data_IF_315599227299
#
_entry.id   IF_315599227299
#
_cell.length_a   1.000
_cell.length_b   1.000
_cell.length_c   1.000
_cell.angle_alpha   90.00
_cell.angle_beta   90.00
_cell.angle_gamma   90.00
#
_symmetry.space_group_name_H-M   'P 1'
#
loop_
_entity.id
_entity.type
_entity.pdbx_description
1 polymer ?
#
# COMPACT_ATOMS: atom_id res chain seq x y z
N UNK A 1 17.39 3.55 -11.26
CA UNK A 1 15.41 3.16 -11.38
C UNK A 1 16.10 2.33 -9.40
N UNK A 2 15.47 2.95 -8.25
CA UNK A 2 15.54 2.79 -7.08
C UNK A 2 14.33 1.26 -7.09
N UNK A 3 14.56 0.10 -7.09
CA UNK A 3 13.55 -0.70 -6.75
C UNK A 3 13.28 -0.82 -5.14
N UNK A 4 12.40 0.10 -5.07
CA UNK A 4 11.62 0.43 -3.60
C UNK A 4 11.10 -1.34 -3.30
N UNK A 5 11.17 -1.55 -1.66
CA UNK A 5 11.04 -2.76 -1.72
C UNK A 5 9.98 -3.33 -1.78
N UNK A 6 9.19 -4.53 -1.90
CA UNK A 6 7.52 -5.03 -1.44
C UNK A 6 7.26 -3.84 -0.56
N UNK A 7 8.33 -3.91 0.70
CA UNK A 7 7.82 -3.47 1.71
C UNK A 7 7.16 -1.79 2.34
N UNK A 8 8.16 -1.33 1.55
CA UNK A 8 7.97 0.46 1.58
C UNK A 8 6.81 0.47 0.15
N UNK A 9 6.79 -0.28 -0.77
CA UNK A 9 5.38 0.02 -1.31
C UNK A 9 4.23 0.19 -0.89
N UNK A 10 4.64 -0.87 0.23
CA UNK A 10 3.07 -0.82 0.70
C UNK A 10 3.19 0.10 1.67
N UNK A 11 4.33 0.44 2.67
CA UNK A 11 3.83 1.79 3.20
C UNK A 11 3.54 2.57 2.76
N UNK A 12 3.82 3.19 1.18
CA UNK A 12 3.94 4.42 0.77
C UNK A 12 2.50 4.19 0.37
N UNK A 13 1.62 3.12 0.14
CA UNK A 13 0.51 3.01 0.03
C UNK A 13 -0.36 3.35 1.01
N UNK A 14 -0.41 3.27 2.00
CA UNK A 14 -0.70 3.56 3.65
C UNK A 14 -0.83 4.87 4.24
N UNK A 15 0.67 5.03 3.92
CA UNK A 15 0.57 6.82 3.77
C UNK A 15 -0.38 7.56 2.67
N UNK A 16 -0.25 7.03 1.54
CA UNK A 16 -0.81 7.52 0.68
C UNK A 16 -2.63 7.98 0.93
N UNK A 17 -3.09 6.66 1.19
CA UNK A 17 -4.16 6.82 1.61
C UNK A 17 -4.92 7.33 2.87
N UNK A 18 -3.78 7.73 3.43
CA UNK A 18 -4.26 7.92 4.95
C UNK A 18 -4.20 9.68 4.63
N UNK A 19 -3.33 9.85 3.81
CA UNK A 19 -2.83 11.00 3.17
C UNK A 19 -4.08 11.86 2.52
N UNK A 20 -5.15 11.27 2.43
CA UNK A 20 -6.98 11.53 1.89
C UNK A 20 -6.98 10.81 0.17
N UNK A 21 -5.74 10.10 -0.66
CA UNK A 21 -5.78 9.45 -1.83
C UNK A 21 -6.73 8.37 -1.93
N UNK A 22 -7.43 8.04 -3.04
CA UNK A 22 -8.45 7.50 -3.36
C UNK A 22 -7.54 5.83 -3.29
N UNK A 23 -8.16 4.68 -3.55
CA UNK A 23 -7.12 3.28 -3.85
C UNK A 23 -6.99 3.18 -4.98
N UNK A 24 -7.71 4.38 -6.24
CA UNK A 24 -7.28 4.49 -7.60
C UNK A 24 -6.34 5.08 -7.53
N UNK A 25 -6.35 6.00 -6.70
CA UNK A 25 -5.07 7.11 -7.52
C UNK A 25 -3.83 6.84 -6.74
N UNK A 26 -3.99 5.63 -6.15
CA UNK A 26 -2.82 5.15 -5.58
C UNK A 26 -2.09 3.73 -6.22
N UNK A 27 -3.36 3.04 -6.38
CA UNK A 27 -2.56 2.30 -7.52
C UNK A 27 -2.40 2.70 -8.46
N UNK A 28 -2.68 3.48 -9.42
CA UNK A 28 -2.06 4.39 -10.38
C UNK A 28 -0.69 5.18 -9.97
N UNK A 29 -0.54 5.30 -9.39
CA UNK A 29 0.94 6.04 -8.80
C UNK A 29 1.75 5.21 -8.46
N UNK A 30 1.03 3.84 -7.94
CA UNK A 30 2.44 2.71 -7.55
C UNK A 30 2.30 1.76 -9.06
N UNK A 31 1.76 2.15 -10.06
CA UNK A 31 1.75 1.24 -10.81
C UNK A 31 1.27 -0.33 -10.45
N UNK A 32 -0.18 -0.33 -9.61
CA UNK A 32 -0.29 -1.41 -8.97
C UNK A 32 -1.87 -1.59 -9.22
N UNK A 33 -2.73 -2.80 -8.83
CA UNK A 33 -4.14 -2.63 -9.42
C UNK A 33 -4.47 -2.32 -7.54
N UNK A 34 -5.64 -1.64 -8.09
CA UNK A 34 -7.06 -0.88 -7.04
C UNK A 34 -7.16 -2.28 -5.78
N UNK A 35 -6.93 -3.46 -6.18
CA UNK A 35 -7.23 -5.03 -5.74
C UNK A 35 -5.71 -5.05 -4.65
N UNK A 36 -4.82 -5.09 -5.48
CA UNK A 36 -3.32 -4.83 -4.64
C UNK A 36 -3.41 -3.81 -3.37
N UNK A 37 -4.16 -2.99 -3.45
CA UNK A 37 -4.32 -1.53 -2.57
C UNK A 37 -4.93 -2.21 -1.47
N UNK A 38 -6.43 -2.27 -1.74
CA UNK A 38 -7.35 -2.97 -0.96
C UNK A 38 -6.74 -3.73 0.05
N UNK A 39 -6.24 -4.85 -0.73
CA UNK A 39 -5.11 -6.09 0.59
C UNK A 39 -5.08 -5.78 1.27
N UNK A 40 -3.63 -4.43 1.21
CA UNK A 40 -2.72 -4.29 2.02
C UNK A 40 -3.26 -3.34 3.05
N UNK A 41 -4.53 -2.34 2.65
CA UNK A 41 -5.28 -1.30 3.69
C UNK A 41 -6.29 -2.64 4.68
N UNK A 42 -6.52 -3.29 4.05
CA UNK A 42 -7.56 -4.34 5.04
C UNK A 42 -6.50 -4.97 6.04
N UNK A 43 -5.09 -5.33 5.57
CA UNK A 43 -4.01 -6.38 6.15
C UNK A 43 -3.25 -4.70 7.65
N UNK A 44 -3.28 -4.13 7.15
CA UNK A 44 -3.17 -2.33 7.93
C UNK A 44 -4.17 -2.88 9.31
N UNK A 45 -5.15 -2.49 8.50
CA UNK A 45 -6.35 -2.37 9.43
C UNK A 45 -6.56 -3.35 10.41
N UNK A 46 -5.89 -4.84 10.58
CA UNK A 46 -5.94 -5.73 11.16
C UNK A 46 -4.82 -5.82 11.73
N UNK A 47 -3.56 -5.68 11.46
CA UNK A 47 -1.88 -5.85 11.86
C UNK A 47 -1.07 -4.35 12.07
N UNK A 48 -1.84 -3.46 11.90
CA UNK A 48 -0.69 -2.34 11.54
C UNK A 48 0.07 -2.71 10.82
N UNK A 49 1.27 -1.85 11.12
CA UNK A 49 2.31 -2.28 10.29
C UNK A 49 2.87 -3.49 10.07
N UNK A 50 2.74 -4.42 10.94
CA UNK A 50 3.08 -5.71 11.08
C UNK A 50 2.13 -6.67 10.36
N UNK A 51 1.31 -6.05 9.75
CA UNK A 51 0.48 -6.78 8.66
C UNK A 51 0.92 -6.65 7.05
N UNK A 52 2.03 -5.56 7.14
CA UNK A 52 2.63 -5.10 5.78
C UNK A 52 4.52 -5.78 5.45
N UNK A 53 4.49 -6.89 6.51
CA UNK A 53 5.81 -7.63 6.19
C UNK A 53 5.56 -8.87 5.49
N UNK A 54 4.35 -9.15 5.50
CA UNK A 54 4.42 -10.45 5.00
C UNK A 54 4.59 -11.09 3.40
N UNK A 55 5.63 -12.09 3.32
CA UNK A 55 5.85 -12.87 2.18
C UNK A 55 5.04 -12.77 1.15
#
# INVERSE_FOLDING_TARGET
>A
MSTATAYEERKTAIHLLRSGCTPKEVANELNRSVFWVYKWQKRFEKKSWDGLHSQ
#
